data_IF_308116500786
#
_entry.id   IF_308116500786
#
_cell.length_a   1.000
_cell.length_b   1.000
_cell.length_c   1.000
_cell.angle_alpha   90.00
_cell.angle_beta   90.00
_cell.angle_gamma   90.00
#
_symmetry.space_group_name_H-M   'P 1'
#
loop_
_entity.id
_entity.type
_entity.pdbx_description
1 polymer ?
#
# COMPACT_ATOMS: atom_id res chain seq x y z
N UNK A 1 4.29 82.92 7.35
CA UNK A 1 5.64 81.74 7.65
C UNK A 1 5.66 81.42 8.97
N UNK A 2 4.28 81.49 9.55
CA UNK A 2 4.15 81.06 11.20
C UNK A 2 3.51 79.66 11.85
N UNK A 3 2.94 79.37 10.63
CA UNK A 3 1.82 78.22 11.13
C UNK A 3 2.05 76.87 10.88
N UNK A 4 2.63 76.82 9.72
CA UNK A 4 3.12 75.70 9.22
C UNK A 4 3.76 74.79 9.92
N UNK A 5 4.52 74.97 11.05
CA UNK A 5 5.52 74.44 11.88
C UNK A 5 4.58 73.66 13.44
N UNK A 6 3.81 74.76 13.55
CA UNK A 6 2.79 74.13 14.32
C UNK A 6 1.85 73.08 14.28
N UNK A 7 1.63 72.76 13.36
CA UNK A 7 0.22 71.68 12.44
C UNK A 7 1.40 70.27 12.29
N UNK A 8 2.48 70.96 12.02
CA UNK A 8 3.64 69.38 11.95
C UNK A 8 3.95 68.69 13.32
N UNK A 9 4.47 69.46 13.91
CA UNK A 9 4.45 69.46 15.21
C UNK A 9 3.19 68.77 16.37
N UNK A 10 1.99 69.23 15.94
CA UNK A 10 1.10 68.48 16.75
C UNK A 10 0.56 66.74 16.16
N UNK A 11 1.18 66.35 15.36
CA UNK A 11 1.12 65.53 14.14
C UNK A 11 1.81 65.00 14.57
N UNK A 12 2.64 64.80 14.86
CA UNK A 12 4.02 63.87 15.59
C UNK A 12 3.97 63.68 16.86
N UNK A 13 3.43 64.87 17.25
CA UNK A 13 3.01 64.35 19.06
C UNK A 13 1.99 63.40 19.31
N UNK A 14 0.84 63.49 18.43
CA UNK A 14 -0.27 62.77 18.63
C UNK A 14 -0.22 61.49 17.90
N UNK A 15 0.93 61.62 16.96
CA UNK A 15 1.28 59.42 16.21
C UNK A 15 1.98 59.10 17.53
N UNK A 16 2.55 59.61 18.06
CA UNK A 16 3.96 58.97 19.32
C UNK A 16 2.86 58.38 21.10
N UNK A 17 1.89 59.32 21.10
CA UNK A 17 1.33 59.17 21.88
C UNK A 17 -0.07 58.21 22.12
N UNK A 18 -0.22 58.17 20.84
CA UNK A 18 -1.16 56.86 20.46
C UNK A 18 -0.59 55.56 20.70
N UNK A 19 0.54 55.06 20.39
CA UNK A 19 1.39 54.18 20.24
C UNK A 19 1.68 53.61 21.41
N UNK A 20 1.75 54.30 22.87
CA UNK A 20 2.07 54.31 23.79
C UNK A 20 0.92 54.23 24.77
N UNK A 21 0.02 54.33 24.48
CA UNK A 21 -1.40 54.11 25.17
C UNK A 21 -2.22 52.57 24.66
N UNK A 22 -1.90 52.44 23.61
CA UNK A 22 -2.23 51.05 22.89
C UNK A 22 -1.10 50.16 23.22
N UNK A 23 -1.32 49.45 24.35
CA UNK A 23 -1.12 48.12 25.03
C UNK A 23 -1.81 47.40 23.87
N UNK A 24 -1.91 47.47 22.63
CA UNK A 24 -2.06 45.97 21.97
C UNK A 24 -0.86 45.16 21.65
N UNK A 25 -0.60 43.98 22.17
CA UNK A 25 0.33 42.98 22.13
C UNK A 25 -0.19 43.07 20.37
N UNK A 26 0.83 43.56 19.77
CA UNK A 26 0.61 42.87 18.38
C UNK A 26 1.00 41.36 18.18
N UNK A 27 0.17 40.40 18.52
CA UNK A 27 -0.05 39.01 19.16
C UNK A 27 0.96 38.40 18.05
N UNK A 28 2.40 38.36 17.87
CA UNK A 28 2.96 37.75 17.19
C UNK A 28 1.88 36.37 16.84
N UNK A 29 2.06 36.34 15.68
CA UNK A 29 1.11 35.27 15.05
C UNK A 29 2.52 34.14 15.39
N UNK A 30 1.76 33.30 16.27
CA UNK A 30 2.46 31.73 16.50
C UNK A 30 2.39 30.89 15.02
N UNK A 31 3.55 31.10 14.75
CA UNK A 31 3.59 29.92 13.41
C UNK A 31 2.68 28.80 13.62
N UNK A 32 1.52 28.23 12.65
CA UNK A 32 0.70 27.39 12.95
C UNK A 32 1.52 25.91 13.29
N UNK A 33 2.82 26.08 12.82
CA UNK A 33 3.67 25.16 12.71
C UNK A 33 4.46 25.03 14.54
N UNK A 34 4.29 25.83 15.48
CA UNK A 34 4.13 25.36 16.50
C UNK A 34 3.62 24.09 17.14
N UNK A 35 4.36 23.07 17.80
CA UNK A 35 3.98 22.15 17.98
C UNK A 35 2.51 22.63 19.13
N UNK A 36 1.61 22.20 18.55
CA UNK A 36 0.40 22.43 19.31
C UNK A 36 -0.06 21.15 19.91
N UNK A 37 -0.05 21.03 21.01
CA UNK A 37 -0.08 19.89 22.35
C UNK A 37 -1.16 19.37 21.56
N UNK A 38 -1.44 18.63 21.44
CA UNK A 38 -2.50 17.21 20.95
C UNK A 38 -3.05 16.81 21.67
N UNK A 39 -4.18 18.14 22.02
CA UNK A 39 -4.41 17.12 23.41
C UNK A 39 -5.45 15.91 22.85
N UNK A 40 -5.01 14.28 23.61
CA UNK A 40 -5.28 13.36 23.44
C UNK A 40 -6.28 13.61 23.74
N UNK A 41 -7.67 13.39 22.82
CA UNK A 41 -8.85 13.18 22.85
C UNK A 41 -8.82 12.02 24.06
N UNK A 42 -9.41 12.18 25.02
CA UNK A 42 -9.63 11.05 26.23
C UNK A 42 -10.13 9.56 25.69
N UNK A 43 -9.86 8.91 25.67
CA UNK A 43 -11.07 7.19 25.20
C UNK A 43 -12.20 7.56 26.15
N UNK A 44 -13.42 7.43 25.24
CA UNK A 44 -14.40 7.37 26.13
C UNK A 44 -14.48 6.22 27.37
N UNK A 45 -14.96 6.40 28.14
CA UNK A 45 -14.91 5.54 29.45
C UNK A 45 -15.20 4.60 29.57
N UNK A 46 -14.17 3.49 29.84
CA UNK A 46 -14.03 2.14 29.71
C UNK A 46 -13.04 1.50 28.30
N UNK A 47 -13.08 2.60 27.76
CA UNK A 47 -11.78 2.19 26.42
C UNK A 47 -10.41 2.76 26.58
N UNK A 48 -9.48 1.35 26.31
CA UNK A 48 -8.57 1.21 26.53
C UNK A 48 -7.64 2.98 25.78
N UNK A 49 -6.65 2.94 26.63
CA UNK A 49 -5.43 4.46 26.14
C UNK A 49 -5.09 4.05 25.15
N UNK A 50 -4.68 2.58 24.75
CA UNK A 50 -4.21 2.42 23.56
C UNK A 50 -4.05 1.14 23.07
N UNK A 51 -4.14 0.45 21.98
CA UNK A 51 -4.24 -1.13 21.63
C UNK A 51 -3.21 -1.46 21.23
N UNK A 52 -1.78 -1.37 21.69
CA UNK A 52 -0.43 -1.61 21.79
C UNK A 52 -0.27 -2.66 22.57
N UNK A 53 -1.20 -2.99 23.36
CA UNK A 53 -0.84 -4.37 24.03
C UNK A 53 -1.55 -5.66 23.99
N UNK A 54 -3.05 -5.68 23.31
CA UNK A 54 -3.01 -6.11 21.99
C UNK A 54 -2.87 -6.60 21.09
N UNK A 55 -2.26 -5.57 20.18
CA UNK A 55 -1.79 -5.85 18.69
C UNK A 55 -0.08 -6.51 19.33
N UNK A 56 0.72 -6.19 20.30
CA UNK A 56 1.87 -7.07 20.88
C UNK A 56 1.31 -8.69 21.33
N UNK A 57 0.00 -8.90 21.83
CA UNK A 57 -0.47 -10.11 21.84
C UNK A 57 -0.70 -10.89 21.05
N UNK A 58 -1.17 -10.32 19.86
CA UNK A 58 -1.67 -11.32 18.62
C UNK A 58 -0.73 -11.36 17.42
N UNK A 59 -0.07 -9.99 17.60
CA UNK A 59 0.86 -10.05 15.99
C UNK A 59 1.62 -11.19 16.20
N UNK A 60 1.96 -12.39 16.51
CA UNK A 60 2.56 -13.50 16.62
C UNK A 60 1.26 -14.43 15.49
N UNK A 61 0.23 -13.93 15.70
CA UNK A 61 -0.47 -15.31 14.92
C UNK A 61 -0.64 -14.91 13.44
N UNK A 62 -0.05 -13.17 13.46
CA UNK A 62 -0.51 -12.89 12.00
C UNK A 62 0.49 -13.51 11.13
N UNK A 63 0.87 -13.74 9.59
CA UNK A 63 1.76 -14.44 9.05
C UNK A 63 1.74 -13.54 7.30
N UNK A 64 2.94 -13.44 6.88
CA UNK A 64 2.65 -13.02 5.44
C UNK A 64 2.95 -14.23 4.59
N UNK A 65 2.29 -13.87 3.34
CA UNK A 65 1.77 -15.45 2.68
C UNK A 65 2.40 -14.35 1.23
N UNK A 66 3.29 -15.85 0.58
CA UNK A 66 4.00 -15.69 -0.67
C UNK A 66 3.65 -16.27 -1.73
N UNK A 67 2.98 -16.45 -2.86
CA UNK A 67 2.33 -17.01 -3.89
C UNK A 67 3.12 -16.78 -5.03
N UNK A 68 3.38 -18.23 -5.67
CA UNK A 68 4.85 -18.20 -6.69
C UNK A 68 3.68 -18.54 -7.88
N UNK A 69 3.39 -18.23 -9.13
CA UNK A 69 2.61 -18.58 -9.65
C UNK A 69 3.16 -18.66 -11.32
N UNK A 70 2.65 -19.50 -11.88
CA UNK A 70 3.08 -19.84 -12.97
C UNK A 70 1.88 -19.86 -14.30
N UNK A 71 1.99 -18.38 -15.04
CA UNK A 71 1.24 -18.42 -15.95
C UNK A 71 1.50 -18.35 -17.56
N UNK A 72 1.05 -19.13 -18.13
CA UNK A 72 1.36 -19.17 -19.52
C UNK A 72 0.44 -18.33 -20.30
N UNK A 73 1.81 -17.62 -20.49
CA UNK A 73 1.37 -16.18 -21.53
C UNK A 73 0.96 -17.02 -22.98
N UNK A 74 -0.87 -17.06 -23.09
CA UNK A 74 -0.95 -16.90 -24.72
C UNK A 74 -0.31 -16.12 -25.66
N UNK A 75 0.41 -16.39 -26.22
CA UNK A 75 0.59 -15.59 -27.63
C UNK A 75 -0.65 -14.83 -27.98
N UNK A 76 -0.62 -13.63 -27.79
CA UNK A 76 -1.24 -12.59 -28.91
C UNK A 76 -1.07 -13.40 -30.44
N UNK A 77 -1.64 -14.08 -30.75
CA UNK A 77 -1.45 -14.89 -32.58
C UNK A 77 -1.15 -13.47 -33.26
N UNK A 78 0.20 -13.33 -33.85
CA UNK A 78 0.96 -12.15 -34.87
C UNK A 78 -0.23 -11.40 -35.22
N UNK A 79 -0.50 -10.01 -35.04
CA UNK A 79 -1.71 -9.54 -35.66
C UNK A 79 -1.29 -8.95 -37.05
N UNK A 80 -0.24 -9.43 -37.32
CA UNK A 80 0.19 -9.02 -38.87
C UNK A 80 0.51 -10.24 -39.56
N UNK A 81 0.62 -11.24 -39.21
CA UNK A 81 0.42 -12.52 -39.99
C UNK A 81 -0.27 -12.51 -41.38
N UNK A 82 0.40 -12.73 -42.41
CA UNK A 82 0.10 -12.79 -43.57
C UNK A 82 -0.05 -11.00 -44.55
N UNK A 83 0.44 -10.33 -43.48
CA UNK A 83 0.59 -8.54 -44.16
C UNK A 83 2.00 -8.64 -44.32
N UNK A 84 2.03 -7.54 -45.55
CA UNK A 84 3.31 -7.18 -45.98
C UNK A 84 3.95 -6.13 -44.90
N UNK A 85 3.75 -6.34 -43.62
CA UNK A 85 4.38 -5.34 -42.60
C UNK A 85 4.80 -6.56 -41.92
N UNK A 86 4.70 -8.16 -41.69
CA UNK A 86 5.21 -9.23 -41.29
C UNK A 86 6.50 -9.40 -41.21
N UNK A 87 7.24 -9.06 -42.21
CA UNK A 87 8.51 -9.19 -42.55
C UNK A 87 9.29 -8.08 -41.44
N UNK A 88 8.61 -6.58 -41.80
CA UNK A 88 9.08 -5.77 -41.08
C UNK A 88 9.17 -5.54 -39.52
N UNK A 89 8.04 -6.22 -38.99
CA UNK A 89 7.77 -6.62 -37.59
C UNK A 89 8.76 -7.42 -36.78
N UNK A 90 8.91 -8.84 -37.84
CA UNK A 90 10.22 -9.55 -37.14
C UNK A 90 11.67 -8.86 -37.48
N UNK A 91 12.04 -8.15 -38.04
CA UNK A 91 13.26 -7.29 -38.61
C UNK A 91 13.23 -6.23 -37.88
N UNK A 92 12.04 -5.67 -36.59
CA UNK A 92 12.40 -4.50 -35.94
C UNK A 92 12.29 -5.12 -34.67
N UNK A 93 12.12 -6.74 -33.91
CA UNK A 93 12.27 -7.33 -32.82
C UNK A 93 10.67 -7.68 -32.23
N UNK A 94 9.88 -7.48 -33.25
CA UNK A 94 8.65 -7.65 -33.20
C UNK A 94 8.05 -9.36 -33.06
N UNK A 95 9.25 -10.42 -33.63
CA UNK A 95 8.82 -11.53 -33.64
C UNK A 95 9.19 -12.33 -32.06
N UNK A 96 9.26 -11.74 -31.32
CA UNK A 96 9.88 -11.87 -29.67
C UNK A 96 8.46 -12.35 -28.97
N UNK A 97 7.38 -12.48 -29.69
CA UNK A 97 5.87 -12.85 -29.09
C UNK A 97 5.63 -13.96 -28.55
N UNK A 98 6.24 -14.61 -27.07
CA UNK A 98 5.80 -15.50 -25.89
C UNK A 98 6.08 -16.82 -26.55
N UNK A 99 7.18 -16.75 -27.24
CA UNK A 99 7.80 -18.28 -27.36
C UNK A 99 9.13 -18.25 -27.98
N UNK A 100 9.85 -19.47 -26.94
CA UNK A 100 11.21 -19.75 -27.81
C UNK A 100 11.30 -19.67 -28.80
N UNK A 101 12.73 -19.64 -28.89
CA UNK A 101 12.99 -20.23 -30.78
C UNK A 101 12.69 -21.75 -31.48
N UNK A 102 11.73 -22.38 -30.26
CA UNK A 102 11.25 -23.65 -30.41
C UNK A 102 9.95 -23.92 -30.60
N UNK A 103 9.12 -22.56 -30.38
CA UNK A 103 7.42 -22.53 -30.47
C UNK A 103 7.17 -22.29 -29.48
N UNK A 104 7.47 -22.97 -27.94
CA UNK A 104 7.23 -22.91 -26.71
C UNK A 104 6.34 -21.95 -26.11
N UNK A 105 5.34 -22.25 -25.33
CA UNK A 105 4.84 -20.95 -24.52
C UNK A 105 5.67 -20.11 -23.20
N UNK A 106 5.94 -19.08 -23.88
CA UNK A 106 6.83 -18.66 -22.79
C UNK A 106 5.62 -18.74 -21.02
N UNK A 107 6.45 -19.49 -20.10
CA UNK A 107 5.81 -19.32 -18.91
C UNK A 107 6.52 -18.36 -17.80
N UNK A 108 5.28 -17.18 -17.66
CA UNK A 108 5.67 -16.00 -16.56
C UNK A 108 5.48 -16.61 -14.98
N UNK A 109 6.36 -16.34 -14.26
CA UNK A 109 6.49 -16.55 -13.03
C UNK A 109 5.78 -15.08 -12.65
N UNK A 110 4.66 -14.97 -12.32
CA UNK A 110 3.70 -14.49 -11.28
C UNK A 110 3.89 -14.58 -9.19
N UNK A 111 4.43 -13.02 -8.81
CA UNK A 111 4.41 -13.03 -7.37
C UNK A 111 2.83 -12.56 -6.69
N UNK A 112 2.36 -12.97 -5.92
CA UNK A 112 1.00 -12.55 -4.83
C UNK A 112 1.64 -12.23 -3.56
N UNK A 113 1.03 -11.71 -3.26
CA UNK A 113 1.56 -11.71 -1.15
C UNK A 113 0.14 -10.76 -0.66
N UNK A 114 -0.05 -11.68 0.23
CA UNK A 114 -0.94 -11.42 1.41
C UNK A 114 -0.95 -11.80 2.54
N UNK A 115 -1.91 -11.24 3.47
CA UNK A 115 -1.39 -11.46 4.92
C UNK A 115 -2.68 -13.00 5.49
N UNK A 116 -2.38 -13.59 6.75
CA UNK A 116 -3.11 -14.83 6.70
C UNK A 116 -2.55 -15.05 8.64
N UNK A 117 -3.72 -15.93 9.31
CA UNK A 117 -3.60 -15.61 10.43
C UNK A 117 -3.43 -17.26 10.95
N UNK A 118 -2.51 -17.35 11.50
CA UNK A 118 -2.73 -18.57 12.45
C UNK A 118 -3.88 -19.11 12.93
N UNK A 119 -4.72 -20.31 13.01
CA UNK A 119 -6.06 -20.08 13.72
C UNK A 119 -5.44 -21.41 14.92
N UNK A 120 -5.12 -22.65 14.56
CA UNK A 120 -4.52 -23.91 15.41
C UNK A 120 -3.21 -23.71 15.42
N UNK A 121 -2.40 -24.29 16.84
CA UNK A 121 -1.10 -24.71 17.07
C UNK A 121 -1.03 -25.97 16.65
N UNK A 122 -1.48 -26.84 15.65
CA UNK A 122 -1.06 -27.86 14.57
C UNK A 122 -0.48 -27.56 13.16
N UNK A 123 -1.21 -25.92 12.68
CA UNK A 123 -0.30 -25.17 11.86
C UNK A 123 -1.18 -24.66 10.79
N UNK A 124 -2.96 -24.70 10.86
CA UNK A 124 -3.53 -24.34 9.78
C UNK A 124 -3.41 -22.80 10.30
N UNK A 125 -3.94 -22.47 8.94
CA UNK A 125 -3.58 -20.70 8.57
C UNK A 125 -5.27 -20.46 7.11
N UNK A 126 -5.40 -19.20 8.16
CA UNK A 126 -6.95 -18.75 7.33
C UNK A 126 -6.16 -17.91 6.32
N UNK A 127 -6.90 -17.70 5.10
CA UNK A 127 -6.23 -16.30 4.07
C UNK A 127 -7.19 -16.34 3.08
N UNK A 128 -6.83 -15.01 2.71
CA UNK A 128 -8.26 -15.03 1.68
C UNK A 128 -8.26 -15.81 0.12
N UNK A 129 -9.03 -16.15 -0.28
CA UNK A 129 -8.97 -17.22 -1.43
C UNK A 129 -8.30 -16.50 -2.56
N UNK A 130 -8.46 -15.52 -2.85
CA UNK A 130 -7.89 -14.52 -3.88
C UNK A 130 -6.28 -14.36 -3.99
N UNK A 131 -5.61 -14.52 -2.70
CA UNK A 131 -4.52 -14.53 -2.55
C UNK A 131 -3.40 -15.93 -3.08
N UNK A 132 -4.25 -16.70 -2.89
CA UNK A 132 -4.17 -18.33 -3.57
C UNK A 132 -4.63 -18.69 -4.72
N UNK A 133 -4.90 -17.81 -5.51
CA UNK A 133 -5.26 -17.76 -6.74
C UNK A 133 -5.34 -17.38 -7.79
N UNK A 134 -4.21 -17.50 -8.81
CA UNK A 134 -3.71 -16.67 -9.85
C UNK A 134 -4.93 -17.23 -10.50
N UNK A 135 -6.14 -16.32 -10.81
CA UNK A 135 -7.20 -15.18 -11.81
C UNK A 135 -7.78 -14.36 -11.19
N UNK A 136 -8.08 -13.04 -11.81
CA UNK A 136 -9.20 -12.39 -11.46
C UNK A 136 -9.79 -13.30 -12.63
N UNK A 137 -11.14 -13.37 -13.58
CA UNK A 137 -12.04 -13.53 -14.35
C UNK A 137 -11.20 -13.43 -15.78
N UNK A 138 -11.56 -14.71 -16.70
CA UNK A 138 -10.93 -14.19 -17.98
C UNK A 138 -10.20 -14.67 -18.60
N UNK A 139 -8.54 -15.73 -18.34
CA UNK A 139 -8.04 -16.07 -19.06
C UNK A 139 -6.95 -17.23 -18.49
N UNK A 140 -6.80 -18.29 -18.64
CA UNK A 140 -5.91 -18.97 -18.82
C UNK A 140 -5.04 -19.54 -17.90
N UNK A 141 -5.47 -20.62 -17.27
CA UNK A 141 -4.55 -22.02 -16.16
C UNK A 141 -3.33 -21.28 -15.82
N UNK A 142 -3.76 -20.11 -14.81
CA UNK A 142 -2.55 -19.84 -14.13
C UNK A 142 -2.88 -21.10 -12.98
N UNK A 143 -1.30 -21.72 -12.43
CA UNK A 143 -1.12 -23.23 -11.52
C UNK A 143 -0.45 -22.14 -10.48
N UNK A 144 -0.82 -22.08 -9.61
CA UNK A 144 -0.37 -21.80 -8.30
C UNK A 144 1.22 -22.95 -8.14
N UNK A 145 1.95 -22.70 -8.22
CA UNK A 145 3.36 -23.31 -7.98
C UNK A 145 3.76 -23.71 -6.50
N UNK A 146 3.69 -22.43 -5.75
CA UNK A 146 4.30 -22.87 -4.56
C UNK A 146 3.35 -21.60 -3.62
N UNK A 147 3.40 -22.37 -2.89
CA UNK A 147 2.94 -21.23 -1.52
C UNK A 147 3.90 -21.41 -0.06
N UNK A 148 4.50 -19.64 -0.08
CA UNK A 148 5.37 -19.53 1.36
C UNK A 148 4.52 -18.85 2.36
N UNK A 149 4.61 -19.24 3.61
CA UNK A 149 4.27 -18.73 4.88
C UNK A 149 4.97 -18.15 5.80
N UNK A 150 5.69 -17.13 5.95
CA UNK A 150 6.34 -16.41 6.82
C UNK A 150 5.98 -15.53 7.78
N UNK A 151 6.40 -16.42 9.10
CA UNK A 151 5.97 -16.03 10.20
C UNK A 151 6.70 -14.68 10.92
N UNK A 152 6.18 -13.82 11.94
CA UNK A 152 6.73 -12.26 12.98
C UNK A 152 8.54 -12.97 12.92
N UNK A 153 8.51 -14.05 13.28
CA UNK A 153 9.90 -14.89 13.40
C UNK A 153 10.85 -14.44 12.30
N UNK A 154 10.55 -14.61 11.30
CA UNK A 154 11.15 -14.91 9.97
C UNK A 154 10.87 -16.02 9.29
N UNK A 155 10.76 -16.90 10.01
CA UNK A 155 10.58 -18.36 9.77
C UNK A 155 9.58 -18.18 8.49
N UNK A 156 10.13 -19.33 7.15
CA UNK A 156 9.45 -19.39 6.25
C UNK A 156 9.27 -21.01 6.49
N UNK A 157 7.83 -21.43 6.00
CA UNK A 157 7.24 -22.60 5.55
C UNK A 157 6.65 -22.83 4.13
N UNK A 158 6.55 -24.24 3.88
CA UNK A 158 5.99 -24.57 2.62
C UNK A 158 4.28 -24.58 3.22
N UNK A 159 3.63 -24.17 2.44
CA UNK A 159 1.67 -24.63 2.71
C UNK A 159 1.13 -24.79 1.69
N UNK A 160 0.28 -26.09 2.36
CA UNK A 160 -0.27 -26.72 1.39
C UNK A 160 -2.06 -26.52 1.38
N UNK A 161 -2.77 -26.32 0.23
CA UNK A 161 -3.92 -26.37 0.16
C UNK A 161 -5.00 -26.79 0.84
N UNK A 162 -5.72 -26.67 1.85
CA UNK A 162 -5.91 -27.74 2.73
C UNK A 162 -7.84 -27.42 1.96
N UNK A 163 -7.59 -26.31 1.39
CA UNK A 163 -9.76 -26.26 1.35
C UNK A 163 -9.74 -24.24 0.32
N UNK A 164 -10.88 -24.47 0.11
CA UNK A 164 -11.06 -23.11 -0.26
C UNK A 164 -12.50 -22.77 -1.03
N UNK A 165 -13.23 -21.43 -0.54
CA UNK A 165 -14.10 -21.24 -0.88
C UNK A 165 -14.49 -19.58 -1.61
N UNK A 166 -14.72 -20.05 -2.91
CA UNK A 166 -14.62 -18.74 -3.78
C UNK A 166 -15.92 -17.61 -3.31
N UNK A 167 -16.55 -17.86 -2.67
CA UNK A 167 -17.95 -16.92 -2.49
C UNK A 167 -18.04 -16.48 -1.25
N UNK A 168 -17.12 -16.79 -0.03
CA UNK A 168 -16.72 -16.20 1.02
C UNK A 168 -15.22 -15.66 0.64
N UNK A 169 -14.47 -16.00 -0.20
CA UNK A 169 -13.15 -15.54 -0.42
C UNK A 169 -12.59 -15.87 0.63
N UNK A 170 -12.50 -17.05 0.61
CA UNK A 170 -11.61 -17.72 2.23
C UNK A 170 -11.11 -18.66 1.41
N UNK A 171 -9.27 -19.29 2.14
CA UNK A 171 -8.80 -19.92 2.10
C UNK A 171 -7.81 -20.75 3.31
N UNK A 172 -8.19 -22.19 3.28
CA UNK A 172 -7.53 -22.99 4.36
C UNK A 172 -5.70 -23.65 4.13
N UNK A 173 -4.99 -22.89 4.67
CA UNK A 173 -3.51 -23.69 4.37
C UNK A 173 -3.25 -24.24 5.46
N UNK A 174 -1.98 -25.28 5.51
CA UNK A 174 -1.78 -26.45 6.32
C UNK A 174 -0.16 -25.61 6.13
N UNK A 175 0.73 -25.74 7.04
CA UNK A 175 2.21 -25.55 7.21
C UNK A 175 2.45 -26.41 7.97
N UNK A 176 3.76 -26.99 7.92
CA UNK A 176 4.53 -28.13 8.49
C UNK A 176 5.80 -27.81 9.58
#
# INVERSE_FOLDING_TARGET
>A
MRYAYAITAALLAGGTAATMTMQQPLGAQVAQNAPGAINAAAPRAGAPMSFADLAAKLQPAVVNISTTQKIQVRNPGNVFQGTPFEELFKRFGGGGGGTDESGRPITREATSLGSGFIISADGYVVTNNHVISASPEGGSGAVVSSITVTLPDRKEYKATIVGRDQTSDLALLKID
#
